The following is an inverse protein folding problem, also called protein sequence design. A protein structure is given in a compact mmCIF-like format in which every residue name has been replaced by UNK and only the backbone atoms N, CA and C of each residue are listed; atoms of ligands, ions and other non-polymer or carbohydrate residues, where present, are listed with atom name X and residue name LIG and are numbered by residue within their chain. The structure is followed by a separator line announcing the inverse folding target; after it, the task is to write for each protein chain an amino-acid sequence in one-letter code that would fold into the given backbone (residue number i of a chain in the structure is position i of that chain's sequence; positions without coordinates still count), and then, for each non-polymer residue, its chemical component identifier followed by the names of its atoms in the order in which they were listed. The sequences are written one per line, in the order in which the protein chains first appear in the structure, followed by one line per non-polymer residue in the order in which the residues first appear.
data_IF_736731959637
#
_entry.id   IF_736731959637
#
_cell.length_a   1.000
_cell.length_b   1.000
_cell.length_c   1.000
_cell.angle_alpha   90.00
_cell.angle_beta   90.00
_cell.angle_gamma   90.00
#
_symmetry.space_group_name_H-M   'P 1'
#
loop_
_entity.id
_entity.type
_entity.pdbx_description
1 polymer ?
#
# COMPACT_ATOMS: atom_id res chain seq x y z
N UNK A 1 6.87 -6.64 -10.36
CA UNK A 1 7.00 -5.80 -9.46
C UNK A 1 7.62 -6.90 -8.61
N UNK A 2 8.57 -6.30 -7.32
CA UNK A 2 8.81 -7.05 -5.92
C UNK A 2 8.31 -6.07 -4.90
N UNK A 3 7.92 -6.74 -3.77
CA UNK A 3 7.36 -5.92 -2.88
C UNK A 3 8.12 -6.36 -1.70
N UNK A 4 8.54 -5.26 -1.07
CA UNK A 4 9.23 -6.02 0.44
C UNK A 4 8.45 -4.70 1.93
N UNK A 5 8.71 -5.51 2.47
CA UNK A 5 8.40 -4.60 3.76
C UNK A 5 9.74 -4.48 4.51
N UNK A 6 10.07 -3.45 4.94
CA UNK A 6 11.32 -3.05 5.89
C UNK A 6 10.53 -2.00 7.25
N UNK A 7 11.22 -2.22 8.13
CA UNK A 7 10.66 -1.59 9.72
C UNK A 7 9.43 -1.32 9.92
N UNK A 8 8.46 -1.46 10.38
CA UNK A 8 7.18 -1.35 10.47
C UNK A 8 6.23 -0.76 9.48
N UNK A 9 6.87 -0.05 8.36
CA UNK A 9 5.69 1.05 8.06
C UNK A 9 6.54 1.26 6.49
N UNK A 10 7.77 1.05 6.44
CA UNK A 10 8.47 1.10 5.04
C UNK A 10 8.74 0.44 4.15
N UNK A 11 6.95 0.11 3.40
CA UNK A 11 7.31 -0.53 1.84
C UNK A 11 8.18 -0.31 0.93
N UNK A 12 8.85 -0.92 -0.09
CA UNK A 12 9.92 -0.79 -1.28
C UNK A 12 9.10 -1.73 -2.25
N UNK A 13 8.34 -1.06 -3.13
CA UNK A 13 8.02 -1.34 -4.34
C UNK A 13 8.92 -1.02 -5.67
N UNK A 14 9.87 -2.54 -5.77
CA UNK A 14 10.64 -2.60 -7.16
C UNK A 14 10.07 -2.95 -8.44
N UNK A 15 9.51 -1.94 -9.40
CA UNK A 15 9.29 -2.45 -10.50
C UNK A 15 10.45 -2.92 -11.81
N UNK A 16 10.25 -3.05 -13.09
CA UNK A 16 10.94 -3.15 -13.94
C UNK A 16 12.00 -1.62 -14.28
N UNK A 17 11.34 -0.78 -14.15
CA UNK A 17 11.76 0.78 -14.66
C UNK A 17 12.13 1.41 -13.49
N UNK A 18 11.86 1.36 -12.38
CA UNK A 18 11.27 2.16 -11.17
C UNK A 18 11.12 1.55 -9.83
N UNK A 19 12.05 2.00 -8.93
CA UNK A 19 11.77 2.10 -7.60
C UNK A 19 11.20 2.90 -6.73
N UNK A 20 10.21 2.81 -6.15
CA UNK A 20 9.34 3.48 -5.30
C UNK A 20 9.86 3.12 -3.55
N UNK A 21 10.10 3.50 -2.58
CA UNK A 21 10.02 3.48 -1.41
C UNK A 21 9.10 4.54 -0.19
N UNK A 22 8.42 4.18 0.02
CA UNK A 22 7.59 4.87 1.10
C UNK A 22 7.85 4.69 2.53
N UNK A 23 7.37 5.76 3.12
CA UNK A 23 7.88 5.85 4.67
C UNK A 23 9.53 5.78 4.55
N UNK A 24 10.45 5.51 4.53
CA UNK A 24 11.87 5.34 4.43
C UNK A 24 12.26 6.17 5.75
N UNK A 25 12.88 5.50 6.78
CA UNK A 25 13.52 6.08 8.07
C UNK A 25 14.54 6.39 8.24
N UNK A 26 15.47 6.48 6.91
CA UNK A 26 16.88 7.09 6.52
C UNK A 26 16.77 7.38 5.10
N UNK A 27 17.44 7.82 4.73
CA UNK A 27 17.82 8.36 3.06
C UNK A 27 18.15 6.67 2.07
N UNK A 28 17.54 6.46 1.77
CA UNK A 28 17.65 5.06 0.49
C UNK A 28 17.43 5.62 -0.98
N UNK A 29 18.22 4.49 -1.44
CA UNK A 29 18.83 4.93 -2.87
C UNK A 29 17.31 3.83 -3.74
N UNK A 30 16.22 5.24 -4.48
CA UNK A 30 15.79 4.52 -4.86
C UNK A 30 15.63 5.63 -6.12
N UNK A 31 14.47 5.88 -7.07
CA UNK A 31 14.53 6.75 -7.96
C UNK A 31 12.85 7.69 -7.75
N UNK A 32 12.13 7.23 -6.60
CA UNK A 32 10.88 8.33 -6.08
C UNK A 32 11.39 7.50 -4.51
N UNK A 33 11.21 8.86 -3.52
CA UNK A 33 10.36 8.24 -1.77
C UNK A 33 9.15 9.13 -1.65
N UNK A 34 7.95 8.40 -1.05
CA UNK A 34 6.97 8.55 -0.86
C UNK A 34 6.38 8.94 0.67
N UNK A 35 5.93 10.31 1.25
CA UNK A 35 5.96 9.88 2.59
C UNK A 35 4.32 10.59 2.59
N UNK A 36 3.75 9.90 3.84
CA UNK A 36 2.48 9.62 4.40
C UNK A 36 2.37 10.66 4.70
N UNK A 37 3.23 11.39 5.68
CA UNK A 37 2.98 12.48 6.56
C UNK A 37 3.57 13.51 5.55
N UNK A 38 2.86 15.32 5.73
CA UNK A 38 3.83 16.37 5.34
C UNK A 38 5.15 16.74 6.22
N UNK A 39 5.06 16.20 7.57
CA UNK A 39 5.81 16.60 8.23
C UNK A 39 7.27 15.43 7.81
N UNK A 40 7.51 15.16 6.71
CA UNK A 40 8.53 14.07 6.23
C UNK A 40 10.08 15.02 6.42
N UNK A 41 11.39 14.18 6.27
CA UNK A 41 12.57 14.36 6.14
C UNK A 41 12.63 14.83 5.15
N UNK A 42 13.99 15.81 4.66
CA UNK A 42 14.45 16.53 3.46
C UNK A 42 15.21 15.22 2.47
N UNK A 43 15.62 14.88 2.07
CA UNK A 43 16.31 13.70 1.09
C UNK A 43 16.71 14.06 0.00
N UNK A 44 18.29 14.16 -0.33
CA UNK A 44 18.54 14.03 -2.01
C UNK A 44 17.91 13.70 -2.94
N UNK A 45 17.00 12.90 -2.73
CA UNK A 45 16.07 11.45 -3.48
C UNK A 45 15.00 12.63 -4.03
N UNK A 46 14.58 12.44 -5.27
CA UNK A 46 12.76 13.27 -4.96
C UNK A 46 11.93 12.53 -4.01
N UNK A 47 11.69 13.07 -3.68
CA UNK A 47 10.46 12.70 -2.26
C UNK A 47 9.46 13.72 -2.57
N UNK A 48 7.79 13.08 -2.17
CA UNK A 48 6.74 13.90 -2.67
C UNK A 48 6.48 13.38 -0.87
N UNK A 49 5.47 14.24 0.00
CA UNK A 49 4.91 13.87 0.92
C UNK A 49 3.65 14.80 1.03
N UNK A 50 2.93 14.71 -0.19
CA UNK A 50 1.55 15.93 -0.27
C UNK A 50 0.42 14.96 -1.20
N UNK A 51 -0.64 15.45 -1.34
CA UNK A 51 -1.63 14.94 -2.24
C UNK A 51 -1.52 15.49 -3.86
N UNK A 52 -1.56 14.83 -4.87
CA UNK A 52 -1.07 15.41 -6.21
C UNK A 52 -0.85 14.33 -7.30
N UNK A 53 -1.45 14.76 -8.36
CA UNK A 53 -0.55 13.60 -9.18
C UNK A 53 0.67 13.93 -9.87
N UNK A 54 1.89 12.46 -9.64
CA UNK A 54 3.31 12.83 -9.75
C UNK A 54 3.26 11.27 -11.19
N UNK A 55 4.75 11.99 -11.32
CA UNK A 55 4.72 10.92 -12.52
C UNK A 55 6.58 10.35 -12.31
N UNK A 56 7.37 9.45 -12.30
CA UNK A 56 8.70 8.77 -12.56
C UNK A 56 8.64 7.70 -12.36
N UNK A 57 9.71 7.96 -13.96
CA UNK A 57 10.23 6.88 -15.24
C UNK A 57 8.70 5.87 -15.38
N UNK A 58 8.08 6.52 -15.35
CA UNK A 58 7.03 5.92 -16.20
C UNK A 58 5.60 5.19 -15.36
N UNK A 59 6.13 5.38 -13.75
CA UNK A 59 5.42 4.91 -12.76
C UNK A 59 4.16 6.45 -12.57
N UNK A 60 3.25 6.48 -13.04
CA UNK A 60 1.91 7.00 -11.95
C UNK A 60 1.79 6.95 -10.69
N UNK A 61 1.32 8.50 -9.88
CA UNK A 61 1.35 8.51 -8.38
C UNK A 61 0.74 9.18 -8.31
N UNK A 62 -0.67 8.90 -7.54
CA UNK A 62 -1.67 9.84 -7.11
C UNK A 62 -1.90 9.99 -5.40
N UNK A 63 -1.27 11.28 -4.85
CA UNK A 63 -1.28 11.27 -3.50
C UNK A 63 -2.69 11.65 -3.55
N UNK A 64 -3.58 10.97 -2.47
CA UNK A 64 -4.94 10.74 -2.12
C UNK A 64 -4.96 11.65 -0.51
N UNK A 65 -5.59 13.01 -0.18
CA UNK A 65 -5.93 13.12 1.31
C UNK A 65 -6.54 12.40 1.92
N UNK A 66 -6.22 11.75 3.25
CA UNK A 66 -7.02 10.70 3.67
C UNK A 66 -7.46 12.33 4.72
N UNK A 67 -6.68 12.49 5.84
CA UNK A 67 -6.78 13.82 6.92
C UNK A 67 -5.11 14.66 6.26
N UNK A 68 -5.67 15.63 7.09
CA UNK A 68 -4.69 16.95 6.86
C UNK A 68 -2.90 16.38 7.32
N UNK A 69 -3.13 15.37 7.99
CA UNK A 69 -2.14 15.01 8.77
C UNK A 69 -1.61 13.65 7.87
N UNK A 70 -2.45 12.85 6.17
CA UNK A 70 -2.18 11.29 6.46
C UNK A 70 -2.34 11.60 4.76
N UNK A 71 -1.53 11.22 3.98
CA UNK A 71 -1.46 11.09 2.56
C UNK A 71 -1.69 9.79 2.40
N UNK A 72 -3.10 8.84 1.67
CA UNK A 72 -2.75 7.64 1.08
C UNK A 72 -2.15 7.66 -0.80
N UNK A 73 -1.63 7.06 -1.12
CA UNK A 73 -1.14 6.87 -2.59
C UNK A 73 -1.95 5.52 -3.54
N UNK A 74 -2.23 6.25 -4.43
CA UNK A 74 -2.51 5.36 -5.77
C UNK A 74 -1.42 5.07 -6.30
N UNK A 75 -0.86 4.07 -7.12
CA UNK A 75 0.07 4.02 -7.71
C UNK A 75 0.19 2.72 -9.05
N UNK A 76 0.01 3.60 -10.20
CA UNK A 76 0.93 2.37 -11.26
C UNK A 76 2.40 1.90 -11.60
N UNK A 77 2.27 0.73 -11.02
CA UNK A 77 4.30 0.14 -11.00
C UNK A 77 3.93 -1.14 -11.89
N UNK A 78 4.94 -1.05 -13.04
CA UNK A 78 4.67 -2.65 -14.41
C UNK A 78 3.39 -2.86 -14.28
N UNK A 79 2.63 -1.91 -14.74
CA UNK A 79 0.76 -2.21 -15.29
C UNK A 79 0.46 -2.94 -13.86
N UNK A 80 0.45 -2.53 -12.47
CA UNK A 80 0.02 -3.14 -11.69
C UNK A 80 -0.52 -1.91 -10.83
N UNK A 81 -2.16 -1.66 -10.49
CA UNK A 81 -2.39 -0.79 -9.44
C UNK A 81 -1.94 -0.83 -8.12
N UNK A 82 -1.50 -0.76 -7.64
CA UNK A 82 -1.30 -0.25 -5.75
C UNK A 82 -1.75 1.17 -5.09
N UNK A 83 -2.83 0.55 -3.90
CA UNK A 83 -3.19 1.19 -2.93
C UNK A 83 -2.06 0.96 -1.98
N UNK A 84 -2.16 2.22 -1.35
CA UNK A 84 -1.02 2.42 -0.11
C UNK A 84 -1.61 3.09 0.64
N UNK A 85 -2.59 2.34 1.96
CA UNK A 85 -3.11 3.32 2.65
C UNK A 85 -3.04 2.97 4.18
N UNK A 86 -2.10 4.02 5.05
CA UNK A 86 -2.23 4.07 6.44
C UNK A 86 -2.54 4.57 6.92
N UNK A 87 -2.38 4.22 8.82
CA UNK A 87 -3.39 4.65 9.50
C UNK A 87 -4.61 5.63 9.20
N UNK A 88 -5.37 4.63 8.27
CA UNK A 88 -6.69 5.25 8.40
C UNK A 88 -7.68 4.53 9.37
N UNK A 89 -8.51 5.49 9.49
CA UNK A 89 -9.22 5.59 10.80
C UNK A 89 -10.87 5.66 10.78
N UNK A 90 -11.11 5.74 9.44
CA UNK A 90 -12.74 5.32 8.84
C UNK A 90 -12.81 4.74 6.88
N UNK A 91 -14.16 4.42 6.94
CA UNK A 91 -14.47 4.11 5.13
C UNK A 91 -13.89 5.65 4.19
N UNK A 92 -13.52 5.03 3.47
CA UNK A 92 -13.07 6.07 1.91
C UNK A 92 -14.05 6.66 2.09
N UNK A 93 -14.00 8.35 1.50
CA UNK A 93 -15.23 8.71 1.09
C UNK A 93 -15.15 8.84 -0.19
N UNK A 94 -16.69 8.59 -1.66
CA UNK A 94 -16.78 8.76 -2.76
C UNK A 94 -15.75 9.12 -3.39
N UNK A 95 -15.40 10.84 -2.92
CA UNK A 95 -14.13 11.64 -3.49
C UNK A 95 -13.06 10.72 -3.54
N UNK A 96 -12.37 9.56 -2.29
CA UNK A 96 -11.17 9.40 -2.29
C UNK A 96 -11.34 8.15 -3.25
N UNK A 97 -12.72 7.42 -3.21
CA UNK A 97 -12.67 5.74 -4.17
C UNK A 97 -12.29 6.54 -5.09
N UNK A 98 -12.61 7.38 -6.06
CA UNK A 98 -12.25 7.76 -7.33
C UNK A 98 -10.90 7.65 -7.33
N UNK A 99 -9.98 8.16 -6.77
CA UNK A 99 -8.45 7.77 -6.78
C UNK A 99 -8.00 6.56 -6.82
N UNK A 100 -8.64 5.71 -5.91
CA UNK A 100 -9.04 4.49 -5.71
C UNK A 100 -8.92 3.53 -6.72
N UNK A 101 -9.64 3.84 -7.72
CA UNK A 101 -10.52 3.10 -8.98
C UNK A 101 -9.65 1.57 -9.62
N UNK A 102 -9.98 0.90 -9.86
CA UNK A 102 -9.11 -0.15 -10.86
C UNK A 102 -7.71 -0.73 -9.62
N UNK A 103 -8.11 -0.88 -8.50
CA UNK A 103 -6.81 -1.20 -7.76
C UNK A 103 -6.54 -2.84 -7.56
N UNK A 104 -5.23 -3.30 -7.76
CA UNK A 104 -5.03 -4.77 -8.07
C UNK A 104 -4.44 -5.24 -6.99
N UNK A 105 -3.83 -4.41 -6.04
CA UNK A 105 -3.19 -4.96 -4.52
C UNK A 105 -3.90 -3.65 -3.64
N UNK A 106 -4.04 -3.95 -2.65
CA UNK A 106 -4.22 -2.88 -1.56
C UNK A 106 -3.59 -3.44 -0.27
N UNK A 107 -2.03 -2.51 -0.05
CA UNK A 107 -1.45 -2.55 1.28
C UNK A 107 -1.97 -1.56 2.07
N UNK A 108 -2.43 -2.11 3.48
CA UNK A 108 -3.43 -1.40 3.93
C UNK A 108 -2.93 -1.49 5.92
N UNK A 109 -3.08 -0.15 6.55
CA UNK A 109 -3.01 -0.62 7.85
C UNK A 109 -3.88 0.27 8.39
N UNK A 110 -4.70 0.31 9.22
CA UNK A 110 -5.80 0.92 10.10
C UNK A 110 -5.38 1.43 11.18
N UNK A 111 -6.25 2.40 12.12
CA UNK A 111 -5.41 3.21 13.42
C UNK A 111 -6.17 1.74 14.37
N UNK A 112 -5.57 1.57 15.41
CA UNK A 112 -5.86 0.90 16.54
C UNK A 112 -5.82 -0.77 15.72
N UNK A 113 -4.95 -0.62 14.80
CA UNK A 113 -5.21 -2.33 14.20
C UNK A 113 -6.63 -3.03 13.96
N UNK A 114 -7.59 -2.52 14.07
CA UNK A 114 -9.50 -2.81 13.25
C UNK A 114 -9.39 -3.43 12.45
N UNK A 115 -9.09 -5.26 12.15
CA UNK A 115 -9.94 -5.93 11.44
C UNK A 115 -10.89 -5.49 10.86
N UNK A 116 -11.64 -5.06 11.09
CA UNK A 116 -13.17 -4.83 10.63
C UNK A 116 -13.30 -3.92 9.81
N UNK A 117 -12.55 -2.58 10.07
CA UNK A 117 -11.82 -1.70 9.54
C UNK A 117 -11.51 -1.90 7.90
N UNK A 118 -10.49 -2.69 7.95
CA UNK A 118 -10.13 -3.25 6.61
C UNK A 118 -11.04 -4.01 6.35
N UNK A 119 -11.80 -5.22 6.77
CA UNK A 119 -12.74 -5.59 6.01
C UNK A 119 -13.57 -4.42 4.97
N UNK A 120 -14.18 -3.32 5.68
CA UNK A 120 -15.00 -2.17 5.32
C UNK A 120 -14.11 -1.88 3.79
N UNK A 121 -12.85 -1.29 3.74
CA UNK A 121 -11.98 -1.18 3.09
C UNK A 121 -11.87 -2.22 1.48
N UNK A 122 -11.59 -3.01 2.41
CA UNK A 122 -11.95 -4.57 1.03
C UNK A 122 -13.01 -4.45 0.62
N UNK A 123 -14.03 -4.32 1.02
CA UNK A 123 -15.42 -4.30 0.68
C UNK A 123 -15.86 -3.26 -0.63
N UNK A 124 -14.83 -1.64 -0.18
CA UNK A 124 -15.12 -0.70 -0.87
C UNK A 124 -14.31 -0.77 -2.13
N UNK A 125 -13.04 -1.48 -2.13
CA UNK A 125 -11.48 -1.20 -2.92
C UNK A 125 -12.31 -2.54 -4.13
N UNK A 126 -12.25 -3.29 -3.17
CA UNK A 126 -12.42 -4.72 -4.19
C UNK A 126 -10.84 -5.47 -4.46
N UNK A 127 -10.00 -4.98 -3.84
CA UNK A 127 -8.65 -5.70 -4.30
C UNK A 127 -8.49 -7.01 -4.59
N UNK A 128 -7.70 -6.95 -5.43
CA UNK A 128 -7.24 -9.09 -6.29
C UNK A 128 -6.27 -9.05 -5.09
N UNK A 129 -5.03 -8.73 -4.39
CA UNK A 129 -4.51 -8.91 -3.39
C UNK A 129 -4.86 -7.93 -2.44
N UNK A 130 -4.82 -8.59 -1.07
CA UNK A 130 -4.59 -8.10 0.38
C UNK A 130 -3.17 -8.32 0.75
N UNK A 131 -2.43 -6.44 1.56
CA UNK A 131 -1.45 -6.76 2.32
C UNK A 131 -2.08 -5.86 3.91
N UNK A 132 -2.09 -6.93 4.68
CA UNK A 132 -2.45 -5.45 5.71
C UNK A 132 -0.78 -6.08 7.02
N UNK A 133 -0.89 -4.17 7.02
CA UNK A 133 0.26 -3.92 8.36
C UNK A 133 -0.61 -3.85 9.29
N UNK A 134 -0.33 -5.00 9.89
CA UNK A 134 -0.94 -5.16 11.37
C UNK A 134 0.28 -5.38 12.33
N UNK A 135 0.10 -5.14 13.48
CA UNK A 135 1.06 -5.21 14.83
C UNK A 135 0.03 -6.08 15.54
N UNK A 136 -1.18 -5.97 15.57
CA UNK A 136 -2.09 -7.22 16.34
C UNK A 136 -1.95 -8.73 16.23
N UNK A 137 -1.23 -9.80 16.66
CA UNK A 137 -1.26 -10.98 16.08
C UNK A 137 -3.38 -11.17 16.06
N UNK A 138 -3.54 -11.04 17.35
CA UNK A 138 -5.34 -11.34 17.29
C UNK A 138 -5.73 -10.67 15.84
N UNK A 139 -5.63 -9.21 15.78
CA UNK A 139 -6.41 -8.86 14.43
C UNK A 139 -5.97 -9.53 13.49
N UNK A 140 -4.41 -9.82 13.41
CA UNK A 140 -4.17 -10.39 12.00
C UNK A 140 -4.69 -11.89 11.94
N UNK A 141 -4.86 -12.49 13.29
CA UNK A 141 -5.24 -13.46 13.24
C UNK A 141 -7.05 -13.55 12.38
N UNK A 142 -7.77 -12.64 12.85
CA UNK A 142 -9.40 -12.74 12.34
C UNK A 142 -9.08 -12.14 10.55
N UNK A 143 -8.26 -11.70 10.03
CA UNK A 143 -7.77 -11.68 8.54
C UNK A 143 -7.72 -12.49 7.89
N UNK A 144 -6.34 -13.27 8.54
CA UNK A 144 -6.44 -14.66 8.28
C UNK A 144 -7.34 -15.37 8.31
N UNK A 145 -8.51 -15.25 9.27
CA UNK A 145 -9.82 -16.41 9.35
C UNK A 145 -10.60 -16.00 7.92
N UNK A 146 -10.58 -15.01 7.74
CA UNK A 146 -11.01 -14.28 6.66
C UNK A 146 -10.83 -14.64 4.95
N UNK A 147 -9.55 -14.51 4.83
CA UNK A 147 -8.76 -14.17 3.34
C UNK A 147 -7.56 -15.78 3.03
N UNK A 148 -7.50 -16.21 4.26
CA UNK A 148 -6.64 -17.38 4.09
C UNK A 148 -5.85 -17.71 5.63
N UNK A 149 -6.65 -18.82 6.03
CA UNK A 149 -6.24 -19.20 7.24
C UNK A 149 -4.54 -19.99 7.44
N UNK A 150 -4.06 -20.69 6.27
CA UNK A 150 -2.76 -20.97 5.93
C UNK A 150 -1.48 -20.11 5.10
N UNK A 151 -2.22 -18.99 5.04
CA UNK A 151 -1.20 -17.99 4.78
C UNK A 151 0.19 -17.81 5.81
N UNK A 152 1.62 -17.64 5.49
CA UNK A 152 2.81 -17.76 6.07
C UNK A 152 3.03 -16.68 5.64
N UNK A 153 3.84 -16.15 6.46
CA UNK A 153 4.36 -14.62 6.43
C UNK A 153 5.91 -14.78 5.06
N UNK A 154 6.03 -14.40 4.60
CA UNK A 154 7.42 -14.33 3.41
C UNK A 154 8.39 -13.05 3.33
N UNK A 155 9.04 -12.64 2.88
CA UNK A 155 10.04 -11.74 3.62
C UNK A 155 10.21 -10.62 2.28
N UNK A 156 9.32 -11.15 0.86
CA UNK A 156 9.21 -10.48 -0.21
C UNK A 156 7.79 -10.94 -1.11
N UNK A 157 7.53 -9.97 -1.85
CA UNK A 157 5.98 -10.74 -2.69
C UNK A 157 6.73 -10.52 -3.85
N UNK A 158 6.67 -11.25 -5.20
CA UNK A 158 7.00 -11.09 -6.35
C UNK A 158 5.96 -11.41 -7.27
N UNK A 159 5.09 -10.30 -8.31
CA UNK A 159 4.17 -10.73 -8.64
C UNK A 159 4.08 -9.61 -10.09
N UNK A 160 3.85 -10.34 -11.02
CA UNK A 160 3.15 -9.84 -12.27
C UNK A 160 1.58 -9.44 -12.99
N UNK A 161 1.78 -8.67 -13.91
CA UNK A 161 0.24 -8.43 -14.30
C UNK A 161 -0.43 -10.03 -14.17
N UNK A 162 0.09 -10.48 -15.35
CA UNK A 162 -0.18 -11.93 -15.51
C UNK A 162 -0.35 -12.89 -14.32
N UNK A 163 0.15 -12.89 -13.48
CA UNK A 163 -0.20 -13.35 -12.56
C UNK A 163 -1.00 -13.28 -11.42
N UNK A 164 -1.58 -11.79 -11.38
CA UNK A 164 -2.60 -11.70 -10.97
C UNK A 164 -3.90 -12.60 -10.83
N UNK A 165 -4.85 -12.88 -9.38
CA UNK A 165 -5.99 -13.49 -9.52
C UNK A 165 -7.05 -13.28 -10.32
N UNK A 166 -7.35 -13.89 -10.89
CA UNK A 166 -8.65 -13.54 -11.83
C UNK A 166 -10.08 -13.38 -11.29
N UNK A 167 -10.31 -14.74 -10.28
CA UNK A 167 -11.50 -15.29 -9.69
C UNK A 167 -11.41 -15.34 -8.37
N UNK A 168 -10.45 -14.47 -7.34
CA UNK A 168 -10.53 -14.87 -6.11
C UNK A 168 -9.54 -13.85 -5.35
N UNK A 169 -9.90 -13.43 -4.57
CA UNK A 169 -8.54 -12.45 -3.38
C UNK A 169 -7.56 -13.54 -2.94
N UNK A 170 -6.91 -12.90 -2.81
CA UNK A 170 -5.44 -13.58 -1.97
C UNK A 170 -4.75 -12.86 -1.44
N UNK A 171 -4.64 -13.15 -0.12
CA UNK A 171 -3.92 -12.52 1.47
C UNK A 171 -2.57 -12.97 0.85
N UNK A 172 -1.47 -11.89 1.39
CA UNK A 172 0.08 -12.00 1.47
C UNK A 172 0.42 -11.06 2.96
N UNK A 173 0.77 -12.02 4.01
CA UNK A 173 1.66 -11.33 5.02
C UNK A 173 3.36 -11.23 4.53
N UNK A 174 3.45 -9.86 4.56
CA UNK A 174 5.00 -9.62 4.89
C UNK A 174 5.54 -9.59 6.01
N UNK A 175 6.89 -9.71 6.42
CA UNK A 175 7.07 -9.95 8.21
C UNK A 175 8.82 -8.86 7.22
#
# INVERSE_FOLDING_TARGET
MDITFSNKNTIKLNGKSSSIVINPQSEVKADLLLFTSPESPQYETRSFNSPGEYEVLGSMVDGVEMTPENTAYSMVVDDIHVAYLTDIDAQLTDDQLEHMDSVDIMIVSVKDDKSELVNKLVGQIEPRILIPIMESEVELAKIKAEYGKDVEAVDSFKIAKKDLPADSQQLVILK
#
